data_IF_176707890677
#
_entry.id   IF_176707890677
#
_cell.length_a   1.000
_cell.length_b   1.000
_cell.length_c   1.000
_cell.angle_alpha   90.00
_cell.angle_beta   90.00
_cell.angle_gamma   90.00
#
_symmetry.space_group_name_H-M   'P 1'
#
loop_
_entity.id
_entity.type
_entity.pdbx_description
1 polymer ?
#
# COMPACT_ATOMS: atom_id res chain seq x y z
N UNK A 1 41.48 12.47 -2.75
CA UNK A 1 39.84 11.65 -2.28
C UNK A 1 38.93 12.56 -2.95
N UNK A 2 37.78 11.43 -3.74
CA UNK A 2 37.05 12.54 -4.46
C UNK A 2 36.41 13.32 -3.69
N UNK A 3 35.15 14.48 -3.92
CA UNK A 3 34.74 15.30 -2.98
C UNK A 3 33.29 14.44 -2.93
N UNK A 4 32.63 15.24 -2.08
CA UNK A 4 31.41 14.78 -2.10
C UNK A 4 30.09 14.33 -3.27
N UNK A 5 30.32 15.73 -3.74
CA UNK A 5 29.72 16.36 -5.01
C UNK A 5 30.18 14.92 -6.23
N UNK A 6 31.75 14.98 -6.57
CA UNK A 6 32.57 13.93 -7.54
C UNK A 6 31.72 12.95 -6.99
N UNK A 7 31.68 12.21 -5.80
CA UNK A 7 31.16 10.96 -5.61
C UNK A 7 29.86 10.52 -6.27
N UNK A 8 28.78 11.57 -5.62
CA UNK A 8 27.60 11.87 -6.13
C UNK A 8 27.35 11.80 -7.72
N UNK A 9 27.91 12.50 -8.40
CA UNK A 9 28.01 12.58 -10.00
C UNK A 9 28.60 11.68 -10.54
N UNK A 10 29.44 11.17 -9.71
CA UNK A 10 29.83 9.06 -10.58
C UNK A 10 28.49 8.73 -10.33
N UNK A 11 27.56 8.53 -9.10
CA UNK A 11 26.75 7.35 -8.96
C UNK A 11 25.24 7.86 -10.09
N UNK A 12 25.30 9.17 -9.98
CA UNK A 12 24.27 9.24 -11.16
C UNK A 12 24.39 9.16 -11.97
N UNK A 13 25.56 9.20 -12.71
CA UNK A 13 26.23 9.34 -13.87
C UNK A 13 26.14 7.43 -14.29
N UNK A 14 25.75 6.36 -13.46
CA UNK A 14 25.11 5.18 -13.72
C UNK A 14 24.15 5.03 -13.60
N UNK A 15 23.26 6.21 -13.37
CA UNK A 15 22.05 5.72 -13.84
C UNK A 15 21.04 6.83 -14.97
N UNK A 16 22.40 7.52 -15.57
CA UNK A 16 21.72 8.21 -16.67
C UNK A 16 21.46 9.53 -16.18
N UNK A 17 21.69 10.05 -15.55
CA UNK A 17 21.24 11.21 -14.53
C UNK A 17 22.43 12.53 -14.70
N UNK A 18 22.34 13.54 -14.99
CA UNK A 18 23.23 14.77 -14.98
C UNK A 18 22.14 16.02 -13.81
N UNK A 19 23.36 16.13 -13.27
CA UNK A 19 23.46 17.64 -12.19
C UNK A 19 23.30 19.18 -12.83
N UNK A 20 22.16 20.08 -13.54
CA UNK A 20 21.96 20.72 -13.89
C UNK A 20 21.82 20.73 -15.79
N UNK A 21 21.60 19.27 -15.90
CA UNK A 21 20.40 19.12 -17.09
C UNK A 21 19.23 18.98 -17.49
N UNK A 22 18.53 18.84 -18.72
CA UNK A 22 17.73 19.42 -18.85
C UNK A 22 16.73 18.54 -19.54
N UNK A 23 16.92 17.04 -19.71
CA UNK A 23 15.76 15.57 -19.52
C UNK A 23 15.25 15.67 -18.59
N UNK A 24 13.73 15.01 -18.45
CA UNK A 24 13.33 14.26 -17.19
C UNK A 24 13.51 13.95 -15.72
N UNK A 25 14.63 12.87 -16.34
CA UNK A 25 15.52 12.51 -15.24
C UNK A 25 16.71 13.66 -14.24
N UNK A 26 17.02 14.56 -14.94
CA UNK A 26 18.02 15.66 -14.72
C UNK A 26 17.37 16.13 -13.19
N UNK A 27 18.41 16.67 -12.54
CA UNK A 27 18.29 17.41 -11.49
C UNK A 27 18.87 18.92 -11.51
N UNK A 28 18.19 19.68 -10.92
CA UNK A 28 19.00 20.81 -10.16
C UNK A 28 19.31 20.91 -8.80
N UNK A 29 20.57 21.09 -8.66
CA UNK A 29 20.90 21.48 -7.15
C UNK A 29 21.19 23.19 -6.70
N UNK A 30 20.09 23.18 -5.91
CA UNK A 30 20.72 24.79 -5.12
C UNK A 30 21.16 25.02 -3.77
N UNK A 31 21.57 23.80 -3.24
CA UNK A 31 22.78 23.56 -1.84
C UNK A 31 23.47 22.21 -1.95
N UNK A 32 24.58 22.85 -2.53
CA UNK A 32 25.65 21.74 -2.14
C UNK A 32 25.98 21.02 -0.91
N UNK A 33 24.96 21.40 0.13
CA UNK A 33 25.11 20.94 1.30
C UNK A 33 24.46 19.00 1.34
N UNK A 34 23.44 19.07 -0.01
CA UNK A 34 22.84 17.95 -0.32
C UNK A 34 23.89 16.84 -0.62
N UNK A 35 25.47 16.94 -0.89
CA UNK A 35 26.10 15.95 -1.03
C UNK A 35 26.35 15.21 0.17
N UNK A 36 26.52 15.97 1.23
CA UNK A 36 27.08 15.16 2.12
C UNK A 36 25.98 14.82 3.06
N UNK A 37 24.62 15.53 2.94
CA UNK A 37 23.33 14.64 3.70
C UNK A 37 22.98 13.74 3.19
N UNK A 38 23.23 13.37 1.59
CA UNK A 38 22.90 12.02 0.96
C UNK A 38 23.98 10.76 1.47
N UNK A 39 24.99 11.36 1.75
CA UNK A 39 26.25 10.06 1.64
C UNK A 39 26.34 9.88 3.47
N UNK A 40 25.62 10.75 4.35
CA UNK A 40 25.39 10.48 5.67
C UNK A 40 24.15 10.05 5.94
N UNK A 41 23.15 10.41 5.45
CA UNK A 41 21.81 9.38 5.41
C UNK A 41 20.92 8.72 4.66
N UNK A 42 21.59 9.16 3.50
CA UNK A 42 21.52 7.67 2.55
C UNK A 42 19.54 8.33 1.97
N UNK A 43 19.01 7.71 1.39
CA UNK A 43 17.35 8.27 1.26
C UNK A 43 16.59 9.25 2.12
N UNK A 44 17.09 8.61 3.46
CA UNK A 44 16.62 9.93 4.26
C UNK A 44 17.31 11.40 3.97
N UNK A 45 18.15 11.45 3.95
CA UNK A 45 19.24 12.75 3.44
C UNK A 45 18.36 13.29 2.26
N UNK A 46 18.35 12.43 1.40
CA UNK A 46 17.72 12.83 -0.40
C UNK A 46 16.14 13.29 -0.01
N UNK A 47 15.51 12.83 0.43
CA UNK A 47 14.18 13.26 1.02
C UNK A 47 13.72 14.66 1.69
N UNK A 48 14.44 14.52 3.01
CA UNK A 48 14.61 15.65 3.18
C UNK A 48 15.22 17.18 2.67
N UNK A 49 16.22 17.13 2.03
CA UNK A 49 17.10 17.51 1.49
C UNK A 49 15.98 18.61 -0.04
N UNK A 50 14.99 17.01 -0.25
CA UNK A 50 14.17 17.67 -1.21
C UNK A 50 13.06 18.39 -0.52
N UNK A 51 12.62 18.06 0.38
CA UNK A 51 11.49 19.18 1.14
C UNK A 51 12.37 20.26 1.65
N UNK A 52 13.61 20.76 1.59
CA UNK A 52 13.88 21.60 2.23
C UNK A 52 14.13 22.59 0.83
N UNK A 53 14.31 22.12 0.01
CA UNK A 53 14.47 23.31 -1.59
C UNK A 53 15.88 22.65 -1.92
N UNK A 54 16.69 21.87 -1.66
CA UNK A 54 18.02 22.02 -1.90
C UNK A 54 18.29 21.46 -2.94
N UNK A 55 16.81 20.52 -3.39
CA UNK A 55 17.69 20.43 -5.06
C UNK A 55 15.90 19.54 -5.63
N UNK A 56 15.97 20.02 -7.15
CA UNK A 56 14.62 19.64 -7.52
C UNK A 56 15.16 18.74 -8.93
N UNK A 57 13.87 18.07 -9.45
CA UNK A 57 14.17 17.43 -10.53
C UNK A 57 13.13 17.76 -11.60
N UNK A 58 13.26 17.64 -12.63
CA UNK A 58 12.45 18.10 -14.04
C UNK A 58 11.03 16.91 -13.55
N UNK A 59 10.94 15.77 -14.17
CA UNK A 59 10.30 14.73 -13.41
C UNK A 59 10.55 13.64 -12.44
N UNK A 60 10.16 14.12 -11.27
CA UNK A 60 10.85 13.25 -9.85
C UNK A 60 10.66 12.14 -10.08
N UNK A 61 9.77 11.19 -10.46
CA UNK A 61 8.63 9.77 -10.46
C UNK A 61 9.90 9.48 -11.79
N UNK A 62 10.60 10.14 -12.80
CA UNK A 62 11.58 9.68 -13.60
C UNK A 62 13.25 9.65 -13.12
N UNK A 63 13.16 10.39 -12.07
CA UNK A 63 14.78 10.42 -11.35
C UNK A 63 14.48 9.38 -10.40
N UNK A 64 13.70 9.01 -9.83
CA UNK A 64 13.82 7.76 -8.55
C UNK A 64 13.73 6.90 -9.80
N UNK A 65 12.66 6.42 -10.84
CA UNK A 65 12.73 5.31 -11.66
C UNK A 65 14.58 4.97 -12.05
N UNK A 66 15.22 5.77 -12.68
CA UNK A 66 16.56 5.96 -12.82
C UNK A 66 17.34 5.16 -11.76
N UNK A 67 17.18 6.19 -10.74
CA UNK A 67 17.89 5.87 -9.96
C UNK A 67 17.94 4.21 -9.30
N UNK A 68 16.84 3.72 -8.58
CA UNK A 68 16.62 2.24 -8.40
C UNK A 68 16.74 1.42 -9.85
N UNK A 69 16.56 1.61 -10.96
CA UNK A 69 16.86 0.62 -12.28
C UNK A 69 18.33 0.75 -12.09
N UNK A 70 18.99 1.34 -11.63
CA UNK A 70 20.39 1.40 -11.66
C UNK A 70 20.97 1.28 -10.46
N UNK A 71 19.94 0.34 -8.90
CA UNK A 71 20.22 -0.09 -7.67
C UNK A 71 21.25 0.87 -7.31
N UNK A 72 21.36 2.07 -7.35
CA UNK A 72 21.72 2.67 -6.61
C UNK A 72 21.48 3.11 -5.01
N UNK A 73 19.85 2.70 -5.26
CA UNK A 73 20.22 2.64 -3.05
C UNK A 73 20.77 1.89 -2.22
N UNK A 74 21.31 0.44 -2.92
CA UNK A 74 22.14 -0.14 -2.33
C UNK A 74 23.93 0.09 -2.13
N UNK A 75 23.74 1.44 -3.26
CA UNK A 75 25.15 2.31 -2.94
C UNK A 75 25.30 2.93 -1.98
N UNK A 76 24.03 3.54 -1.09
CA UNK A 76 24.51 4.39 -0.14
C UNK A 76 23.97 3.97 1.07
N UNK A 77 23.02 2.78 1.33
CA UNK A 77 22.68 2.30 2.30
C UNK A 77 23.49 1.40 3.63
N UNK A 78 24.53 1.55 3.50
CA UNK A 78 25.60 1.09 4.54
C UNK A 78 25.76 2.22 5.55
N UNK A 79 24.98 3.04 6.38
CA UNK A 79 25.38 3.52 7.62
C UNK A 79 25.23 3.00 8.64
N UNK A 80 25.52 3.97 9.66
CA UNK A 80 25.82 3.24 11.03
C UNK A 80 23.90 3.50 11.50
N UNK A 81 23.11 4.34 11.63
CA UNK A 81 21.69 4.08 11.61
C UNK A 81 21.10 3.13 11.02
N UNK A 82 21.16 2.61 10.03
CA UNK A 82 20.59 1.23 9.58
C UNK A 82 20.83 -0.21 9.77
N UNK A 83 22.26 0.24 10.22
CA UNK A 83 22.61 -1.33 11.32
C UNK A 83 21.71 -1.06 12.40
N UNK A 84 21.50 0.22 13.41
CA UNK A 84 20.82 0.47 14.50
C UNK A 84 19.04 0.20 14.52
N UNK A 85 18.92 0.28 13.25
CA UNK A 85 17.46 0.58 12.70
C UNK A 85 16.94 -0.94 12.35
N UNK A 86 18.27 -1.93 12.32
CA UNK A 86 17.68 -3.49 12.15
C UNK A 86 18.34 -4.42 13.19
N UNK A 87 18.73 -3.77 14.02
CA UNK A 87 19.02 -4.20 15.45
C UNK A 87 18.09 -3.75 15.85
N UNK A 88 17.39 -2.87 15.77
CA UNK A 88 16.18 -2.60 17.08
C UNK A 88 14.96 -3.23 16.42
N UNK A 89 14.44 -3.85 15.03
CA UNK A 89 13.42 -4.17 14.46
C UNK A 89 13.78 -5.70 15.17
N UNK A 90 14.84 -6.14 14.97
CA UNK A 90 15.13 -7.71 15.17
C UNK A 90 14.64 -7.82 16.71
N UNK A 91 15.08 -6.84 18.04
CA UNK A 91 15.11 -7.30 19.24
C UNK A 91 14.37 -6.72 19.81
N UNK A 92 13.00 -5.82 19.02
CA UNK A 92 11.66 -5.39 19.73
C UNK A 92 10.95 -5.65 18.73
N UNK A 93 9.40 -5.81 19.33
CA UNK A 93 8.13 -5.47 18.15
C UNK A 93 7.94 -4.28 18.17
N UNK A 94 8.20 -3.43 17.25
CA UNK A 94 7.84 -2.44 16.83
C UNK A 94 6.17 -1.92 16.56
N UNK A 95 5.49 -3.42 15.90
CA UNK A 95 4.18 -3.56 15.58
C UNK A 95 3.01 -3.96 16.77
N UNK A 96 3.44 -3.31 18.32
CA UNK A 96 2.87 -3.46 19.42
C UNK A 96 1.25 -3.26 18.90
N UNK A 97 -0.27 -4.03 20.02
CA UNK A 97 -1.25 -3.09 19.80
C UNK A 97 -1.25 -1.86 20.76
N UNK A 98 -0.46 -1.53 21.14
CA UNK A 98 -0.84 0.21 22.03
C UNK A 98 -0.02 1.50 20.87
N UNK A 99 0.98 0.61 19.57
CA UNK A 99 1.43 1.61 19.18
C UNK A 99 0.63 1.33 17.80
N UNK A 100 0.12 0.20 17.48
CA UNK A 100 -1.30 0.20 15.90
C UNK A 100 -2.37 1.86 16.08
N UNK A 101 -2.43 1.63 17.59
CA UNK A 101 -3.40 2.76 17.20
C UNK A 101 -2.37 4.31 17.39
N UNK A 102 -1.61 4.78 17.58
CA UNK A 102 -0.79 5.68 17.67
C UNK A 102 -0.29 5.91 16.31
N UNK A 103 -0.06 4.29 15.56
CA UNK A 103 0.23 4.92 14.21
C UNK A 103 -0.84 5.15 13.45
N UNK A 104 -1.91 4.60 13.65
CA UNK A 104 -3.19 5.13 13.32
C UNK A 104 -3.64 6.79 13.40
N UNK A 105 -3.24 6.97 14.01
CA UNK A 105 -3.64 8.37 14.85
C UNK A 105 -2.77 9.31 13.71
N UNK A 106 -1.31 9.38 14.01
CA UNK A 106 -0.51 9.94 13.07
C UNK A 106 -0.73 9.83 11.65
N UNK A 107 -0.62 9.09 11.32
CA UNK A 107 -0.91 8.86 9.55
C UNK A 107 -2.15 9.39 8.86
N UNK A 108 -3.05 8.79 9.45
CA UNK A 108 -4.40 9.32 8.78
C UNK A 108 -4.93 10.46 9.33
N UNK A 109 -4.58 11.11 10.74
CA UNK A 109 -5.16 12.43 11.05
C UNK A 109 -4.88 13.97 10.72
N UNK A 110 -3.76 13.45 9.00
CA UNK A 110 -3.84 14.13 8.32
C UNK A 110 -4.48 15.32 7.68
N UNK A 111 -5.88 14.76 8.23
CA UNK A 111 -7.30 15.59 7.66
C UNK A 111 -7.76 14.57 6.33
N UNK A 112 -9.00 14.30 6.54
CA UNK A 112 -10.19 13.50 5.66
C UNK A 112 -10.31 14.61 4.38
N UNK A 113 -9.51 16.24 4.41
CA UNK A 113 -9.70 16.92 3.06
C UNK A 113 -8.64 16.45 2.07
N UNK A 114 -7.65 16.38 2.80
CA UNK A 114 -6.24 15.65 2.22
C UNK A 114 -6.93 14.84 0.90
N UNK A 115 -7.09 13.88 2.01
CA UNK A 115 -7.58 12.45 1.33
C UNK A 115 -8.51 12.54 0.46
N UNK A 116 -9.57 13.00 0.70
CA UNK A 116 -10.56 13.29 -0.15
C UNK A 116 -10.81 14.46 -1.82
N UNK A 117 -9.40 15.32 -1.71
CA UNK A 117 -8.79 16.10 -2.60
C UNK A 117 -7.86 15.18 -3.61
N UNK A 118 -7.54 13.64 -2.99
CA UNK A 118 -6.67 13.11 -3.53
C UNK A 118 -7.16 11.64 -4.41
N UNK A 119 -7.66 11.23 -3.77
CA UNK A 119 -8.46 10.06 -3.94
C UNK A 119 -9.77 9.91 -4.70
N UNK A 120 -10.18 8.72 -5.10
CA UNK A 120 -11.27 8.85 -6.02
C UNK A 120 -12.50 8.97 -5.12
N UNK A 121 -13.77 9.52 -5.74
CA UNK A 121 -15.22 9.58 -5.08
C UNK A 121 -15.52 8.25 -3.93
N UNK A 122 -14.86 7.35 -4.38
CA UNK A 122 -14.61 5.65 -2.66
C UNK A 122 -13.94 6.26 -2.10
N UNK A 123 -13.11 7.24 -1.85
CA UNK A 123 -12.19 7.36 -0.81
C UNK A 123 -10.84 6.03 -0.85
N UNK A 124 -10.75 5.14 -2.07
CA UNK A 124 -9.91 4.46 -1.92
C UNK A 124 -8.31 4.39 -2.00
N UNK A 125 -7.89 4.37 -0.72
CA UNK A 125 -6.28 4.79 -0.71
C UNK A 125 -5.51 3.30 -0.90
N UNK A 126 -6.08 2.32 -1.95
CA UNK A 126 -4.90 1.17 -2.46
C UNK A 126 -4.99 1.29 -3.44
N UNK A 127 -3.73 0.62 -4.45
CA UNK A 127 -4.28 0.65 -5.86
C UNK A 127 -5.42 -0.30 -6.65
N UNK A 128 -5.72 0.76 -7.66
CA UNK A 128 -7.02 0.68 -8.81
C UNK A 128 -6.09 -0.46 -9.39
N UNK A 129 -7.05 -1.03 -10.12
CA UNK A 129 -6.89 -2.10 -11.27
C UNK A 129 -7.29 -1.68 -13.30
N UNK A 130 -5.72 -1.31 -13.28
CA UNK A 130 -5.66 -0.71 -14.81
C UNK A 130 -6.05 -1.74 -16.08
N UNK A 131 -6.43 -2.64 -15.68
CA UNK A 131 -6.64 -3.74 -16.76
C UNK A 131 -6.82 -3.24 -18.42
N UNK A 132 -5.93 -2.92 -18.86
CA UNK A 132 -6.28 -3.09 -20.67
C UNK A 132 -6.80 -4.20 -21.11
N UNK A 133 -7.99 -4.67 -21.91
CA UNK A 133 -8.60 -5.57 -22.58
C UNK A 133 -7.26 -6.33 -22.87
N UNK A 134 -6.72 -7.47 -22.85
CA UNK A 134 -5.86 -8.53 -22.58
C UNK A 134 -6.03 -8.76 -24.54
N UNK A 135 -5.68 -8.59 -25.27
CA UNK A 135 -4.95 -9.13 -26.74
C UNK A 135 -4.31 -10.07 -27.08
N UNK A 136 -5.61 -10.98 -26.80
CA UNK A 136 -4.94 -12.14 -26.62
C UNK A 136 -5.72 -13.43 -25.89
N UNK A 137 -6.91 -14.32 -26.23
CA UNK A 137 -6.94 -15.31 -25.62
C UNK A 137 -8.74 -15.41 -25.67
N UNK A 138 -9.39 -15.89 -27.20
CA UNK A 138 -10.18 -16.27 -27.53
C UNK A 138 -10.39 -17.37 -26.85
N UNK A 139 -11.29 -17.55 -25.88
CA UNK A 139 -12.11 -19.07 -25.39
C UNK A 139 -12.63 -18.18 -23.80
N UNK A 140 -13.39 -17.51 -24.06
CA UNK A 140 -14.79 -17.71 -23.12
C UNK A 140 -15.64 -16.52 -23.64
N UNK A 141 -17.25 -16.91 -24.17
CA UNK A 141 -18.38 -15.97 -24.43
C UNK A 141 -18.87 -14.65 -23.57
N UNK A 142 -18.06 -14.95 -21.83
CA UNK A 142 -18.60 -13.52 -21.02
C UNK A 142 -17.57 -12.80 -20.59
N UNK A 143 -16.49 -12.22 -21.09
CA UNK A 143 -16.32 -11.04 -21.25
C UNK A 143 -16.88 -10.05 -21.64
N UNK A 144 -17.76 -9.44 -20.54
CA UNK A 144 -18.40 -7.92 -20.30
C UNK A 144 -17.68 -6.86 -21.66
N UNK A 145 -18.51 -6.65 -22.39
CA UNK A 145 -17.45 -5.31 -23.62
C UNK A 145 -16.62 -4.66 -22.84
N UNK A 146 -15.46 -4.64 -23.46
CA UNK A 146 -14.25 -4.23 -23.16
C UNK A 146 -14.00 -3.04 -22.94
N UNK A 147 -14.61 -2.45 -21.69
CA UNK A 147 -14.36 -0.69 -21.45
C UNK A 147 -12.94 -0.72 -21.23
N UNK A 148 -12.41 -0.12 -21.90
CA UNK A 148 -11.05 0.42 -20.96
C UNK A 148 -10.70 1.66 -20.16
N UNK A 149 -10.53 1.16 -19.15
CA UNK A 149 -10.28 1.53 -18.00
C UNK A 149 -9.22 3.13 -18.05
N UNK A 150 -9.93 3.95 -17.83
CA UNK A 150 -9.65 6.04 -17.99
C UNK A 150 -9.44 6.35 -17.05
N UNK A 151 -10.22 5.99 -16.19
CA UNK A 151 -10.48 7.02 -14.86
C UNK A 151 -10.01 6.28 -13.35
N UNK A 152 -9.17 6.88 -12.70
CA UNK A 152 -8.67 7.14 -11.09
C UNK A 152 -10.38 5.61 -10.49
N UNK A 153 -11.39 6.61 -10.70
CA UNK A 153 -12.80 5.93 -10.06
C UNK A 153 -13.02 4.57 -10.48
N UNK A 154 -13.09 4.64 -12.25
CA UNK A 154 -12.98 3.13 -12.92
C UNK A 154 -12.09 1.99 -12.51
N UNK A 155 -10.68 2.55 -12.33
CA UNK A 155 -9.84 1.63 -11.92
C UNK A 155 -10.04 1.20 -10.28
N UNK A 156 -10.40 1.49 -9.24
CA UNK A 156 -11.07 1.51 -8.13
C UNK A 156 -11.93 0.64 -8.10
N UNK A 157 -13.36 1.37 -8.77
CA UNK A 157 -14.51 0.50 -9.59
C UNK A 157 -14.42 -1.16 -9.71
N UNK A 158 -13.17 -1.25 -10.93
CA UNK A 158 -12.48 -2.51 -11.12
C UNK A 158 -11.90 -3.37 -10.59
N UNK A 159 -10.84 -2.43 -9.26
CA UNK A 159 -10.48 -2.76 -8.25
C UNK A 159 -11.13 -4.14 -7.19
N UNK A 160 -12.14 -3.30 -6.89
CA UNK A 160 -13.39 -3.65 -5.97
C UNK A 160 -14.16 -4.90 -6.10
N UNK A 161 -14.56 -4.91 -7.47
CA UNK A 161 -15.29 -5.65 -8.30
C UNK A 161 -14.60 -7.58 -8.38
N UNK A 162 -12.98 -6.56 -8.95
CA UNK A 162 -12.02 -8.33 -9.07
C UNK A 162 -11.98 -8.88 -7.42
N UNK A 163 -12.21 -7.83 -6.41
CA UNK A 163 -11.78 -8.38 -5.00
C UNK A 163 -13.49 -9.55 -4.69
N UNK A 164 -14.59 -8.66 -5.09
CA UNK A 164 -15.09 -9.56 -4.77
C UNK A 164 -15.38 -10.81 -5.17
N UNK A 165 -15.25 -10.48 -7.11
CA UNK A 165 -15.06 -11.95 -7.79
C UNK A 165 -14.24 -12.59 -7.39
N UNK A 166 -12.89 -12.13 -6.63
CA UNK A 166 -11.81 -13.53 -6.50
C UNK A 166 -12.67 -14.16 -5.54
N UNK A 167 -13.34 -13.82 -4.38
CA UNK A 167 -13.47 -14.79 -3.16
C UNK A 167 -15.15 -15.52 -3.24
N UNK A 168 -15.40 -15.55 -4.69
CA UNK A 168 -16.90 -16.01 -5.00
C UNK A 168 -17.94 -15.02 -3.81
N UNK A 169 -17.87 -13.57 -4.28
CA UNK A 169 -18.99 -13.25 -3.11
C UNK A 169 -20.39 -13.08 -3.97
N UNK A 170 -21.22 -13.77 -2.52
CA UNK A 170 -22.17 -13.72 -2.85
C UNK A 170 -23.95 -13.11 -1.66
N UNK A 171 -24.43 -12.80 -2.77
CA UNK A 171 -26.25 -11.85 -1.93
C UNK A 171 -26.41 -12.96 0.10
N UNK A 172 -26.08 -12.00 0.86
CA UNK A 172 -25.96 -12.73 2.51
C UNK A 172 -24.90 -13.65 3.00
N UNK A 173 -23.42 -13.48 1.95
CA UNK A 173 -22.37 -13.57 2.80
C UNK A 173 -21.62 -13.05 3.84
N UNK A 174 -21.57 -13.29 5.06
CA UNK A 174 -20.73 -12.57 5.91
C UNK A 174 -19.50 -12.16 5.79
N UNK A 175 -19.04 -10.97 5.99
CA UNK A 175 -17.43 -10.52 5.54
C UNK A 175 -16.84 -9.84 6.61
N UNK A 176 -15.86 -10.40 7.01
CA UNK A 176 -14.94 -9.46 7.95
C UNK A 176 -13.52 -9.29 7.27
N UNK A 177 -13.81 -7.42 7.37
CA UNK A 177 -12.95 -6.54 6.23
C UNK A 177 -11.76 -6.07 7.37
N UNK A 178 -10.69 -6.36 7.32
CA UNK A 178 -9.49 -6.35 7.92
C UNK A 178 -8.28 -4.77 7.80
N UNK A 179 -8.99 -4.05 8.25
CA UNK A 179 -8.40 -2.81 7.79
C UNK A 179 -9.28 -1.73 7.06
N UNK A 180 -10.81 -1.88 7.24
CA UNK A 180 -11.51 -1.31 6.52
C UNK A 180 -11.76 0.06 6.01
N UNK A 181 -10.23 0.56 6.11
CA UNK A 181 -10.12 2.01 6.15
C UNK A 181 -11.52 3.42 6.06
N UNK A 182 -11.85 3.68 5.22
CA UNK A 182 -13.10 4.70 4.70
C UNK A 182 -14.44 3.71 4.76
N UNK A 183 -14.18 2.91 4.87
CA UNK A 183 -15.51 1.68 4.40
C UNK A 183 -16.30 1.41 3.07
N UNK A 184 -14.78 1.62 1.83
CA UNK A 184 -15.08 1.71 0.58
C UNK A 184 -15.90 0.12 0.18
N UNK A 185 -14.84 -0.72 -0.03
CA UNK A 185 -14.92 -1.89 -0.31
C UNK A 185 -15.92 -2.72 0.32
N UNK A 186 -16.32 -2.27 1.62
CA UNK A 186 -17.69 -2.87 2.66
C UNK A 186 -18.42 -2.40 1.69
N UNK A 187 -18.68 -0.62 1.73
CA UNK A 187 -19.83 -0.07 0.76
C UNK A 187 -20.01 -1.04 -0.62
N UNK A 188 -19.23 -0.88 -1.35
CA UNK A 188 -18.87 -1.63 -2.72
C UNK A 188 -19.62 -3.02 -2.64
N UNK A 189 -19.21 -4.00 -1.91
CA UNK A 189 -19.18 -5.34 -1.32
C UNK A 189 -21.12 -5.31 -1.16
N UNK A 190 -21.73 -4.54 -0.01
CA UNK A 190 -23.03 -4.67 -0.06
C UNK A 190 -23.85 -4.47 -0.67
N UNK A 191 -23.24 -3.20 -1.81
CA UNK A 191 -24.63 -2.41 -2.75
C UNK A 191 -24.02 -3.00 -3.90
N UNK A 192 -23.46 -3.88 -4.57
CA UNK A 192 -23.36 -4.81 -5.65
C UNK A 192 -23.56 -6.05 -5.15
N UNK A 193 -23.13 -6.97 -4.33
CA UNK A 193 -23.69 -7.96 -4.05
C UNK A 193 -24.27 -8.31 -3.06
N UNK A 194 -24.93 -7.65 -2.47
CA UNK A 194 -25.33 -7.45 -1.45
C UNK A 194 -25.32 -8.81 0.09
N UNK A 195 -23.75 -8.12 0.18
CA UNK A 195 -23.60 -8.98 1.50
C UNK A 195 -23.29 -8.31 2.61
N UNK A 196 -23.12 -8.76 3.86
CA UNK A 196 -22.93 -8.51 5.04
C UNK A 196 -21.59 -7.88 5.41
N UNK A 197 -21.31 -6.98 5.78
CA UNK A 197 -19.65 -7.08 6.58
C UNK A 197 -19.95 -6.16 7.37
N UNK A 198 -18.43 -6.49 8.68
CA UNK A 198 -17.95 -6.20 9.76
C UNK A 198 -16.37 -5.56 9.44
N UNK A 199 -16.55 -4.22 9.24
CA UNK A 199 -14.88 -3.53 9.00
C UNK A 199 -14.27 -3.71 10.38
N UNK A 200 -13.08 -3.71 10.29
CA UNK A 200 -12.52 -3.29 11.97
C UNK A 200 -11.24 -2.27 11.08
N UNK A 201 -11.10 -1.04 12.05
CA UNK A 201 -9.55 -0.20 11.85
C UNK A 201 -9.39 0.25 13.13
N UNK A 202 -8.01 0.51 13.16
CA UNK A 202 -7.43 1.17 14.36
C UNK A 202 -7.70 3.07 14.56
N UNK A 203 -8.07 3.47 13.12
CA UNK A 203 -8.25 5.08 13.13
C UNK A 203 -9.70 5.08 13.59
N UNK A 204 -9.94 6.11 14.61
CA UNK A 204 -11.18 6.86 15.26
C UNK A 204 -11.77 7.45 14.01
N UNK A 205 -10.98 8.48 13.11
CA UNK A 205 -11.07 9.06 12.21
C UNK A 205 -11.83 8.60 10.79
N UNK A 206 -11.21 7.15 11.05
CA UNK A 206 -11.55 6.46 9.56
C UNK A 206 -13.31 5.77 9.71
N UNK A 207 -13.11 5.26 11.05
CA UNK A 207 -14.58 4.88 11.62
C UNK A 207 -15.41 5.28 11.75
N UNK A 208 -15.55 6.75 11.92
CA UNK A 208 -16.12 7.59 11.81
C UNK A 208 -16.97 8.11 10.84
N UNK A 209 -16.03 8.33 9.59
CA UNK A 209 -16.00 8.71 8.19
C UNK A 209 -17.04 7.56 7.84
N UNK A 210 -16.59 6.61 8.21
CA UNK A 210 -17.05 4.74 7.39
C UNK A 210 -18.71 4.70 7.88
N UNK A 211 -18.55 4.62 9.16
CA UNK A 211 -20.05 4.73 9.50
C UNK A 211 -21.39 5.49 9.11
N UNK A 212 -21.22 7.07 8.82
CA UNK A 212 -21.81 8.31 8.13
C UNK A 212 -21.70 7.67 6.36
N UNK A 213 -20.57 6.86 5.69
CA UNK A 213 -20.48 6.66 4.40
C UNK A 213 -21.30 5.19 4.05
N UNK A 214 -21.29 4.45 5.33
CA UNK A 214 -21.97 2.72 5.38
C UNK A 214 -23.36 3.39 6.12
N UNK A 215 -23.99 4.71 6.40
CA UNK A 215 -25.07 4.16 6.90
C UNK A 215 -26.60 3.38 6.30
N UNK A 216 -27.15 2.96 6.76
CA UNK A 216 -28.26 2.61 6.50
C UNK A 216 -28.13 1.03 5.41
N UNK A 217 -26.67 0.89 5.50
CA UNK A 217 -26.47 -0.58 5.04
C UNK A 217 -25.88 -1.57 6.21
N UNK A 218 -25.62 -2.70 5.36
CA UNK A 218 -25.81 -4.19 6.38
C UNK A 218 -24.15 -4.12 6.48
N UNK A 219 -23.57 -2.79 7.01
CA UNK A 219 -22.32 -2.49 7.36
C UNK A 219 -21.85 -2.52 8.73
N UNK A 220 -21.34 -3.11 9.65
CA UNK A 220 -20.83 -2.75 10.95
C UNK A 220 -19.19 -1.99 11.10
N UNK A 221 -18.96 -0.66 11.48
CA UNK A 221 -17.85 -0.46 11.72
C UNK A 221 -17.69 -0.63 13.06
N UNK A 222 -16.18 -0.99 13.28
CA UNK A 222 -15.23 -1.16 14.71
C UNK A 222 -14.30 -0.38 14.77
N UNK A 223 -14.23 0.28 15.83
CA UNK A 223 -12.65 0.66 16.13
C UNK A 223 -11.96 -0.48 16.74
N UNK A 224 -11.04 -0.89 16.35
CA UNK A 224 -10.63 -2.66 16.96
C UNK A 224 -9.19 -2.99 16.19
N UNK A 225 -8.32 -3.66 17.24
CA UNK A 225 -7.41 -4.22 16.69
C UNK A 225 -7.43 -5.56 16.33
N UNK A 226 -6.79 -5.78 14.94
CA UNK A 226 -7.25 -7.44 14.40
C UNK A 226 -7.11 -8.61 15.59
N UNK A 227 -5.93 -8.37 16.49
CA UNK A 227 -5.56 -9.51 17.72
C UNK A 227 -6.79 -9.51 19.02
N UNK A 228 -7.55 -8.67 18.71
CA UNK A 228 -9.06 -8.55 19.72
C UNK A 228 -10.13 -9.29 19.11
N UNK A 229 -9.53 -10.15 17.65
CA UNK A 229 -11.20 -10.34 16.52
C UNK A 229 -11.27 -11.58 17.38
N UNK A 230 -12.74 -12.22 17.94
CA UNK A 230 -13.01 -12.93 18.24
C UNK A 230 -14.26 -13.09 17.58
N UNK A 231 -14.58 -14.55 16.71
CA UNK A 231 -15.60 -14.33 15.90
C UNK A 231 -17.33 -14.86 17.16
N UNK A 232 -16.85 -15.65 18.10
CA UNK A 232 -18.10 -15.91 18.84
C UNK A 232 -18.33 -14.78 19.44
N UNK A 233 -17.66 -13.61 19.68
CA UNK A 233 -18.55 -12.41 20.03
C UNK A 233 -18.94 -11.35 19.48
N UNK A 234 -18.28 -11.46 18.06
CA UNK A 234 -18.59 -10.90 16.64
C UNK A 234 -20.19 -11.10 16.02
N UNK A 235 -19.95 -12.21 16.05
CA UNK A 235 -21.14 -13.23 15.20
C UNK A 235 -21.90 -13.86 15.62
N UNK A 236 -21.78 -14.37 17.57
CA UNK A 236 -22.21 -15.46 18.10
C UNK A 236 -21.55 -16.74 18.79
N UNK A 237 -21.63 -17.28 19.36
CA UNK A 237 -21.13 -18.63 19.93
C UNK A 237 -20.97 -19.74 18.68
N UNK A 238 -19.57 -19.81 18.35
CA UNK A 238 -19.58 -20.93 17.12
C UNK A 238 -19.97 -20.45 15.75
N UNK A 239 -19.93 -19.18 14.93
CA UNK A 239 -20.55 -18.73 14.35
C UNK A 239 -18.90 -17.89 13.41
N UNK A 240 -18.24 -18.32 12.32
CA UNK A 240 -17.80 -17.57 11.72
C UNK A 240 -17.92 -16.80 9.88
N UNK A 241 -16.89 -16.45 9.70
CA UNK A 241 -16.98 -15.03 8.63
C UNK A 241 -17.09 -15.99 7.04
N UNK A 242 -17.99 -16.17 6.44
CA UNK A 242 -17.84 -16.90 4.88
C UNK A 242 -16.53 -16.58 4.17
N UNK A 243 -16.14 -14.87 4.19
CA UNK A 243 -14.73 -14.67 4.16
C UNK A 243 -14.50 -13.52 4.43
N UNK A 244 -13.32 -13.09 4.39
CA UNK A 244 -11.94 -12.26 4.93
C UNK A 244 -11.55 -11.41 3.61
N UNK A 245 -11.44 -10.47 4.10
CA UNK A 245 -10.67 -9.83 2.83
C UNK A 245 -9.78 -8.36 3.41
N UNK A 246 -8.87 -8.30 3.33
CA UNK A 246 -7.71 -7.34 3.66
C UNK A 246 -6.94 -6.09 2.81
N UNK A 247 -6.91 -5.63 2.52
CA UNK A 247 -6.71 -4.70 1.38
C UNK A 247 -5.73 -3.18 2.01
N UNK A 248 -4.45 -3.44 1.78
CA UNK A 248 -3.36 -2.68 2.38
C UNK A 248 -3.56 -2.36 3.92
N UNK A 249 -3.28 -3.12 4.04
CA UNK A 249 -3.17 -3.03 5.88
C UNK A 249 -2.11 -3.85 6.52
N UNK A 250 -1.79 -5.20 5.86
CA UNK A 250 -0.79 -6.37 6.17
C UNK A 250 0.60 -5.75 5.97
N UNK A 251 0.80 -4.39 5.59
CA UNK A 251 2.43 -3.79 5.32
C UNK A 251 2.33 -3.16 6.92
N UNK A 252 1.15 -2.81 8.15
CA UNK A 252 1.43 -2.36 9.26
C UNK A 252 1.37 -3.27 10.11
N UNK A 253 0.89 -4.56 10.21
CA UNK A 253 1.36 -5.64 10.78
C UNK A 253 2.72 -6.37 11.06
N UNK A 254 3.35 -5.85 10.52
CA UNK A 254 5.04 -6.11 11.14
C UNK A 254 5.81 -7.45 10.86
N UNK A 255 6.70 -8.18 10.67
CA UNK A 255 7.08 -9.68 10.05
C UNK A 255 6.95 -10.47 11.27
N UNK A 256 6.98 -9.92 13.15
CA UNK A 256 6.83 -10.37 14.29
C UNK A 256 5.46 -10.93 14.24
N UNK A 257 4.53 -10.32 13.88
CA UNK A 257 2.52 -10.60 14.05
C UNK A 257 2.33 -11.26 13.04
N UNK A 258 3.12 -11.41 11.96
CA UNK A 258 2.38 -11.96 10.37
C UNK A 258 1.54 -13.36 11.11
N UNK A 259 2.54 -14.24 11.54
CA UNK A 259 1.55 -15.70 12.13
C UNK A 259 0.55 -15.61 12.58
N UNK A 260 0.51 -14.59 13.70
CA UNK A 260 -0.69 -14.11 14.56
C UNK A 260 -1.73 -13.50 13.73
N UNK A 261 -1.51 -12.88 12.41
CA UNK A 261 -2.56 -12.27 11.87
C UNK A 261 -3.16 -13.32 11.19
N UNK A 262 -2.24 -14.20 10.70
CA UNK A 262 -3.19 -15.25 9.67
C UNK A 262 -3.73 -16.74 10.67
N UNK A 263 -2.93 -16.38 12.02
CA UNK A 263 -4.07 -17.00 13.01
C UNK A 263 -5.62 -16.69 13.42
N UNK A 264 -5.42 -15.26 13.50
CA UNK A 264 -6.65 -14.85 13.45
C UNK A 264 -7.66 -14.87 12.36
N UNK A 265 -7.23 -14.69 11.22
CA UNK A 265 -7.88 -14.79 9.92
C UNK A 265 -8.44 -16.43 10.06
N UNK A 266 -7.69 -17.18 10.10
CA UNK A 266 -7.55 -18.62 10.36
C UNK A 266 -9.02 -19.49 11.37
N UNK A 267 -9.36 -18.45 12.08
CA UNK A 267 -10.03 -18.69 13.49
C UNK A 267 -11.57 -18.08 13.12
N UNK A 268 -11.37 -17.54 12.50
CA UNK A 268 -12.64 -16.21 11.95
C UNK A 268 -13.05 -16.72 10.33
N UNK A 269 -12.39 -17.89 10.18
CA UNK A 269 -12.50 -17.85 8.51
C UNK A 269 -13.41 -19.52 8.65
N UNK A 270 -14.58 -19.73 7.72
CA UNK A 270 -15.68 -20.82 7.43
C UNK A 270 -14.22 -21.73 7.27
N UNK A 271 -14.63 -23.67 6.87
CA UNK A 271 -13.66 -24.37 6.16
C UNK A 271 -13.75 -24.13 4.92
N UNK A 272 -14.99 -23.61 4.38
CA UNK A 272 -15.13 -23.64 3.03
C UNK A 272 -14.51 -21.98 2.45
N UNK A 273 -14.63 -20.99 3.59
CA UNK A 273 -14.56 -20.20 3.02
C UNK A 273 -12.90 -19.39 2.31
N UNK A 274 -13.09 -18.31 1.65
CA UNK A 274 -12.44 -17.99 1.05
C UNK A 274 -11.32 -16.44 1.97
N UNK A 275 -9.96 -16.33 2.14
CA UNK A 275 -9.63 -14.84 2.49
C UNK A 275 -8.41 -14.26 1.19
N UNK A 276 -8.55 -13.10 0.91
CA UNK A 276 -8.09 -12.22 0.20
C UNK A 276 -7.35 -11.18 1.00
N UNK A 277 -5.77 -11.66 0.35
CA UNK A 277 -5.31 -10.82 1.19
C UNK A 277 -4.45 -10.03 0.16
N UNK A 278 -4.60 -7.85 -0.14
CA UNK A 278 -3.86 -7.33 -0.98
C UNK A 278 -3.00 -6.60 0.03
N UNK A 279 -1.93 -6.96 -1.05
CA UNK A 279 -0.44 -6.64 -0.49
C UNK A 279 0.84 -5.74 -1.11
N UNK A 280 1.08 -5.03 -0.23
CA UNK A 280 2.26 -4.55 -1.31
C UNK A 280 3.45 -5.14 -1.23
N UNK A 281 4.29 -5.60 -1.96
CA UNK A 281 5.37 -6.70 -1.80
C UNK A 281 6.94 -5.91 -2.11
N UNK A 282 8.11 -7.00 -1.51
CA UNK A 282 9.06 -6.69 -1.71
C UNK A 282 9.52 -7.87 -2.19
N UNK A 283 10.42 -8.17 -3.45
CA UNK A 283 11.07 -8.93 -3.75
C UNK A 283 11.92 -10.04 -2.48
N UNK A 284 12.52 -9.60 -1.55
CA UNK A 284 13.44 -9.45 -0.48
C UNK A 284 12.72 -9.38 0.53
N UNK A 285 13.44 -10.45 1.99
CA UNK A 285 12.97 -10.19 3.08
C UNK A 285 13.37 -9.17 3.73
N UNK A 286 12.42 -8.07 4.52
CA UNK A 286 13.26 -6.90 4.97
C UNK A 286 11.93 -7.09 6.58
N UNK A 287 12.97 -6.37 7.59
CA UNK A 287 12.58 -6.22 8.60
C UNK A 287 11.98 -4.90 9.10
N UNK A 288 12.81 -3.61 8.05
CA UNK A 288 12.65 -2.24 8.37
C UNK A 288 12.05 -1.49 6.88
N UNK A 289 11.39 -0.93 7.19
CA UNK A 289 11.23 0.14 6.01
C UNK A 289 12.26 1.03 5.65
N UNK A 290 11.90 2.06 4.22
CA UNK A 290 12.78 3.07 3.47
C UNK A 290 12.94 4.23 5.40
N UNK A 291 13.93 4.86 5.57
CA UNK A 291 14.15 5.72 6.60
C UNK A 291 13.13 6.78 6.61
N UNK A 292 13.00 6.97 5.45
CA UNK A 292 12.32 8.07 4.35
C UNK A 292 10.74 8.03 5.14
N UNK A 293 10.17 6.78 4.43
CA UNK A 293 8.63 6.39 4.38
C UNK A 293 8.66 6.20 5.89
N UNK A 294 9.50 5.53 6.69
CA UNK A 294 9.30 5.28 7.88
C UNK A 294 8.94 6.42 8.96
N UNK A 295 9.73 7.92 8.03
CA UNK A 295 9.55 8.83 9.15
C UNK A 295 8.54 9.94 9.10
N UNK A 296 7.70 10.22 7.82
CA UNK A 296 7.35 11.14 7.75
C UNK A 296 5.88 10.03 6.89
N UNK A 297 5.74 9.38 6.49
CA UNK A 297 4.47 8.44 5.57
C UNK A 297 3.66 7.11 6.37
N UNK A 298 4.77 6.02 6.97
CA UNK A 298 4.12 5.04 7.23
C UNK A 298 4.85 4.35 8.32
N UNK A 299 4.88 4.98 9.86
CA UNK A 299 5.69 4.59 10.90
C UNK A 299 5.63 3.09 11.04
N UNK A 300 6.48 2.79 11.21
CA UNK A 300 6.76 0.88 11.50
C UNK A 300 6.19 0.22 9.90
N UNK A 301 5.76 0.57 9.33
CA UNK A 301 5.61 -0.29 8.14
C UNK A 301 6.24 -1.16 7.61
N UNK A 302 6.13 -2.41 7.24
CA UNK A 302 7.00 -3.36 6.33
C UNK A 302 6.71 -3.89 5.31
N UNK A 303 7.01 -3.55 4.39
CA UNK A 303 6.84 -4.59 3.26
C UNK A 303 7.29 -6.19 3.15
N UNK A 304 6.30 -7.07 2.87
CA UNK A 304 6.61 -8.44 3.27
C UNK A 304 6.79 -8.43 1.97
N UNK A 305 8.06 -10.15 1.85
CA UNK A 305 8.32 -10.89 0.64
C UNK A 305 7.24 -12.40 0.69
N UNK A 306 7.45 -12.76 -0.46
CA UNK A 306 6.35 -14.10 -0.79
C UNK A 306 6.91 -14.68 0.29
N UNK A 307 8.65 -15.11 0.38
CA UNK A 307 8.55 -16.16 1.24
C UNK A 307 8.10 -15.88 2.89
N UNK A 308 8.31 -14.44 3.37
CA UNK A 308 7.45 -14.24 4.57
C UNK A 308 6.35 -14.29 4.89
N UNK A 309 5.47 -14.32 3.99
CA UNK A 309 4.13 -14.43 3.84
C UNK A 309 3.73 -16.27 3.38
N UNK A 310 4.94 -17.15 2.87
CA UNK A 310 4.61 -18.21 2.63
C UNK A 310 4.72 -19.42 4.14
N UNK A 311 5.44 -18.70 4.77
CA UNK A 311 6.08 -19.06 6.11
C UNK A 311 5.41 -18.72 7.26
N UNK A 312 4.32 -17.61 7.05
CA UNK A 312 3.91 -17.51 7.82
C UNK A 312 2.31 -18.01 7.88
N UNK A 313 1.68 -18.60 6.43
CA UNK A 313 0.66 -18.80 6.49
C UNK A 313 0.74 -20.70 6.33
N UNK A 314 2.00 -20.68 6.51
CA UNK A 314 2.24 -22.50 6.97
C UNK A 314 1.24 -23.40 7.89
N UNK A 315 0.72 -24.66 7.66
CA UNK A 315 -0.31 -24.97 8.35
C UNK A 315 -1.78 -24.52 8.28
N UNK A 316 -1.67 -23.14 8.12
CA UNK A 316 -3.05 -22.46 8.37
C UNK A 316 -3.85 -22.34 7.07
N UNK A 317 -3.21 -22.15 5.78
CA UNK A 317 -3.83 -21.93 4.47
C UNK A 317 -2.91 -22.83 3.06
N UNK A 318 -3.77 -22.88 2.19
CA UNK A 318 -3.31 -22.94 1.22
C UNK A 318 -3.45 -22.18 0.28
N UNK A 319 -2.59 -21.90 -0.26
CA UNK A 319 -2.35 -20.50 -1.54
C UNK A 319 -2.79 -20.76 -2.97
N UNK A 320 -3.98 -20.42 -3.36
CA UNK A 320 -4.97 -20.64 -4.25
C UNK A 320 -4.23 -19.77 -5.77
N UNK A 321 -3.93 -18.76 -5.36
CA UNK A 321 -3.76 -17.38 -6.29
C UNK A 321 -2.85 -16.46 -5.99
N UNK A 322 -1.89 -16.37 -6.84
CA UNK A 322 -1.45 -14.99 -6.36
C UNK A 322 -1.32 -14.13 -7.64
N UNK A 323 -1.98 -13.23 -7.45
CA UNK A 323 -2.06 -12.04 -8.62
C UNK A 323 -1.27 -11.16 -8.50
N UNK A 324 -0.21 -10.72 -9.37
CA UNK A 324 0.91 -9.91 -9.41
C UNK A 324 0.29 -8.51 -10.26
N UNK A 325 -0.06 -7.65 -10.11
CA UNK A 325 -0.52 -6.03 -10.68
C UNK A 325 0.50 -4.57 -10.07
N UNK A 326 1.42 -4.95 -9.54
CA UNK A 326 2.29 -3.68 -9.10
C UNK A 326 2.73 -2.86 -9.85
N UNK A 327 2.84 -3.08 -11.23
CA UNK A 327 2.68 -2.24 -12.39
C UNK A 327 1.55 -1.12 -12.43
N UNK A 328 0.27 -1.27 -12.14
CA UNK A 328 -1.02 -0.10 -12.01
C UNK A 328 -0.73 0.64 -10.92
N UNK A 329 -0.07 0.18 -9.77
CA UNK A 329 0.47 1.54 -8.79
C UNK A 329 1.34 2.66 -9.21
N UNK A 330 2.04 2.88 -10.00
CA UNK A 330 3.02 3.78 -10.74
C UNK A 330 1.27 4.24 -11.40
N UNK A 331 0.59 3.98 -12.14
CA UNK A 331 -0.58 4.46 -12.76
C UNK A 331 -1.37 5.36 -11.52
N UNK A 332 -2.10 4.28 -10.58
CA UNK A 332 -2.33 4.90 -9.35
C UNK A 332 -2.22 5.91 -8.86
N UNK A 333 -0.65 6.08 -8.31
CA UNK A 333 -0.34 6.95 -7.67
C UNK A 333 0.21 8.42 -8.73
N UNK A 334 0.57 8.35 -9.86
CA UNK A 334 0.65 9.40 -10.62
C UNK A 334 -0.93 10.04 -10.35
N UNK A 335 -1.99 9.54 -10.48
CA UNK A 335 -3.51 9.92 -10.47
C UNK A 335 -3.62 10.64 -9.20
N UNK A 336 -3.27 9.79 -8.11
CA UNK A 336 -3.46 10.82 -7.01
C UNK A 336 -2.60 11.87 -7.04
N UNK A 337 -1.31 11.88 -7.67
CA UNK A 337 -0.15 13.04 -7.79
C UNK A 337 -1.07 13.96 -8.13
N UNK A 338 -1.61 13.87 -9.44
CA UNK A 338 -2.27 14.85 -10.47
C UNK A 338 -3.59 15.60 -9.71
N UNK A 339 -4.38 14.68 -9.09
CA UNK A 339 -5.47 15.34 -8.19
C UNK A 339 -4.89 16.23 -6.87
N UNK A 340 -3.85 15.76 -6.24
CA UNK A 340 -3.42 16.42 -5.30
C UNK A 340 -2.36 17.80 -5.61
N UNK A 341 -2.03 17.91 -6.50
CA UNK A 341 -1.71 18.82 -7.40
C UNK A 341 -2.35 20.27 -8.00
N UNK A 342 -3.59 19.25 -8.50
CA UNK A 342 -4.41 20.38 -9.18
C UNK A 342 -5.86 20.92 -7.37
N UNK A 343 -5.84 19.97 -6.73
CA UNK A 343 -6.32 20.43 -5.28
C UNK A 343 -5.37 21.65 -4.69
N UNK A 344 -4.46 22.10 -4.85
CA UNK A 344 -3.37 22.19 -3.93
C UNK A 344 -3.41 24.29 -3.70
N UNK A 345 -3.88 24.62 -4.74
CA UNK A 345 -4.25 26.02 -4.26
C UNK A 345 -5.64 26.30 -3.45
N UNK A 346 -6.54 25.39 -2.99
CA UNK A 346 -7.28 24.94 -1.66
C UNK A 346 -7.06 24.22 -0.49
N UNK A 347 -5.49 23.25 -0.52
CA UNK A 347 -4.49 22.84 0.69
C UNK A 347 -4.40 23.62 1.28
N UNK A 348 -3.54 24.47 -0.01
CA UNK A 348 -2.04 25.87 0.93
C UNK A 348 -2.64 26.92 2.06
N UNK A 349 -4.26 26.48 2.15
CA UNK A 349 -4.53 26.75 3.47
C UNK A 349 -4.36 26.63 4.43
N UNK A 350 -4.08 25.40 4.96
CA UNK A 350 -3.46 24.32 5.80
C UNK A 350 -2.85 23.99 5.94
N UNK A 351 -2.03 23.43 4.86
CA UNK A 351 -0.73 22.96 4.66
C UNK A 351 0.83 23.96 3.85
N UNK A 352 1.39 23.72 4.30
CA UNK A 352 2.56 24.80 4.09
C UNK A 352 3.08 24.03 3.09
N UNK A 353 4.53 24.90 2.72
CA UNK A 353 4.89 24.08 1.11
C UNK A 353 5.77 22.84 0.99
N UNK A 354 6.94 22.78 2.59
CA UNK A 354 7.48 21.83 2.87
C UNK A 354 6.75 20.52 3.17
N UNK A 355 4.95 21.07 3.42
CA UNK A 355 4.27 19.30 3.31
C UNK A 355 3.86 19.19 2.14
N UNK A 356 3.75 20.14 1.11
CA UNK A 356 3.44 19.80 -0.48
C UNK A 356 4.43 18.96 -0.68
N UNK A 357 5.69 19.54 -0.46
CA UNK A 357 6.86 19.03 -1.17
C UNK A 357 7.00 17.34 -0.36
N UNK A 358 7.16 17.11 0.32
CA UNK A 358 7.03 16.20 1.03
C UNK A 358 6.17 15.05 0.77
N UNK A 359 4.50 15.48 0.48
CA UNK A 359 3.71 14.60 -0.09
C UNK A 359 4.09 14.43 -1.65
N UNK A 360 4.29 15.17 -2.63
CA UNK A 360 4.88 15.27 -3.81
C UNK A 360 6.07 14.45 -3.87
N UNK A 361 6.98 14.14 -2.94
CA UNK A 361 7.80 13.24 -2.54
C UNK A 361 7.69 12.46 -2.41
N UNK A 362 6.84 11.78 -1.66
CA UNK A 362 6.23 10.42 -1.68
C UNK A 362 5.61 9.84 -2.69
N UNK A 363 4.64 10.73 -3.74
CA UNK A 363 3.49 10.15 -4.17
C UNK A 363 4.31 9.95 -5.52
N UNK A 364 5.27 10.19 -5.81
CA UNK A 364 6.54 10.64 -7.24
C UNK A 364 7.31 9.59 -6.97
N UNK A 365 8.19 9.31 -5.97
CA UNK A 365 8.82 7.94 -5.40
C UNK A 365 8.22 7.24 -5.20
N UNK A 366 7.18 6.92 -4.81
CA UNK A 366 6.69 5.39 -4.74
C UNK A 366 6.26 5.08 -6.46
N UNK A 367 5.60 5.94 -6.94
CA UNK A 367 5.48 5.63 -8.94
C UNK A 367 6.94 5.02 -9.27
N UNK A 368 7.67 6.01 -8.99
CA UNK A 368 8.83 5.45 -9.69
C UNK A 368 9.49 4.66 -9.95
N UNK A 369 8.78 3.71 -7.71
CA UNK A 369 10.05 2.60 -7.28
C UNK A 369 8.86 1.39 -8.09
N UNK A 370 7.55 1.76 -8.23
CA UNK A 370 6.48 0.58 -8.73
C UNK A 370 7.08 0.59 -10.16
N UNK A 371 7.20 1.65 -10.91
CA UNK A 371 7.79 1.71 -12.44
C UNK A 371 8.94 1.25 -12.33
N UNK A 372 10.31 1.35 -11.36
CA UNK A 372 11.32 0.23 -11.04
C UNK A 372 11.18 -1.25 -11.26
N UNK A 373 10.07 -1.83 -10.73
CA UNK A 373 9.50 -3.23 -10.47
C UNK A 373 10.19 -3.42 -8.65
N UNK A 374 10.46 -2.72 -7.85
CA UNK A 374 11.33 -2.76 -6.71
C UNK A 374 9.85 -3.11 -5.83
N UNK A 375 8.94 -2.61 -5.91
CA UNK A 375 8.04 -2.62 -5.29
C UNK A 375 6.70 -3.61 -6.13
N UNK A 376 6.18 -4.59 -5.85
CA UNK A 376 4.80 -4.90 -6.07
C UNK A 376 3.37 -4.81 -5.45
N UNK A 377 3.04 -5.16 -5.95
CA UNK A 377 1.56 -5.30 -5.59
C UNK A 377 0.84 -6.78 -5.30
N UNK A 378 0.11 -7.59 -4.47
CA UNK A 378 -0.42 -8.70 -5.15
C UNK A 378 -1.80 -8.74 -4.19
N UNK A 379 -2.44 -9.49 -4.56
CA UNK A 379 -3.57 -10.30 -4.38
C UNK A 379 -3.65 -11.33 -4.63
N UNK A 380 -3.78 -12.29 -3.10
CA UNK A 380 -3.57 -13.52 -2.79
C UNK A 380 -4.50 -13.93 -2.21
N UNK A 381 -5.42 -15.17 -2.31
CA UNK A 381 -6.82 -16.08 -2.34
C UNK A 381 -5.89 -16.81 -1.76
N UNK A 382 -6.41 -17.19 -0.23
CA UNK A 382 -6.16 -18.59 0.34
C UNK A 382 -7.40 -19.29 1.19
N UNK A 383 -7.01 -20.61 0.59
CA UNK A 383 -8.06 -21.22 1.61
C UNK A 383 -7.57 -22.36 2.58
N UNK A 384 -8.94 -22.58 3.67
CA UNK A 384 -8.04 -23.34 4.60
C UNK A 384 -7.66 -24.67 4.50
N UNK A 385 -8.63 -25.25 3.20
CA UNK A 385 -7.97 -26.87 3.38
C UNK A 385 -8.05 -27.29 1.79
N UNK A 386 -7.84 -25.71 1.03
CA UNK A 386 -7.66 -25.81 -0.59
C UNK A 386 -9.42 -26.18 -1.16
N UNK A 387 -9.88 -25.71 -1.91
CA UNK A 387 -10.85 -25.61 -3.26
C UNK A 387 -10.93 -26.97 -3.67
N UNK A 388 -12.13 -27.44 -3.52
CA UNK A 388 -12.88 -28.76 -3.95
C UNK A 388 -12.49 -28.38 -5.60
N UNK A 389 -11.66 -29.37 -6.38
CA UNK A 389 -11.84 -29.30 -7.82
C UNK A 389 -10.81 -27.71 -8.50
N UNK A 390 -10.31 -27.29 -7.38
CA UNK A 390 -9.38 -26.50 -7.94
C UNK A 390 -9.70 -24.87 -7.89
N UNK A 391 -9.33 -23.58 -7.45
CA UNK A 391 -9.73 -22.46 -7.66
C UNK A 391 -9.51 -21.65 -9.05
N UNK A 392 -10.59 -21.44 -9.45
CA UNK A 392 -10.64 -20.64 -10.80
C UNK A 392 -10.37 -19.06 -10.75
N UNK A 393 -8.68 -18.68 -10.77
CA UNK A 393 -8.43 -17.21 -10.72
C UNK A 393 -9.25 -16.39 -11.81
N UNK A 394 -9.42 -15.25 -11.69
CA UNK A 394 -9.63 -14.36 -11.75
C UNK A 394 -9.24 -13.07 -11.95
N UNK A 395 -9.07 -12.42 -13.03
CA UNK A 395 -8.50 -10.99 -13.51
C UNK A 395 -8.81 -10.05 -13.68
#
# INVERSE_FOLDING_TARGET
MASAREFCEALLKKADVKIGGERPQDIAVHDERLYNRVIRYGTLGLGEAYMDGWWEANALDVFIHRVLAARLDKAIEINVASMLAIAKAFFFNLQSSKRAFTVGEAHYDLGNDLYAAMLDKRMVYTCGYWSSPSTGSTSSPQASSGHRVNTLDEAQDAKLDLVCRKIGLKKGDRVLDIGCGWGSWAKYAVEKYGASVVGITVSKEQAALARELCAGLPVEIRVQDYREVNPSTMLGAGEQFDHIVSLGMFEHVGVKNYRTYFDVANRCLKENGLFLLHTIGYKVSQLTSDPWIEKYIFPGGVLPSVAQIGKAIEGFFVMEDLHNFGADYDTTLMAWFANFDAAWPRLKKQYDERFYRMWKYYLLSCAGGFRARQMQLWQIVLSKNGVPGGYTSHR
#
